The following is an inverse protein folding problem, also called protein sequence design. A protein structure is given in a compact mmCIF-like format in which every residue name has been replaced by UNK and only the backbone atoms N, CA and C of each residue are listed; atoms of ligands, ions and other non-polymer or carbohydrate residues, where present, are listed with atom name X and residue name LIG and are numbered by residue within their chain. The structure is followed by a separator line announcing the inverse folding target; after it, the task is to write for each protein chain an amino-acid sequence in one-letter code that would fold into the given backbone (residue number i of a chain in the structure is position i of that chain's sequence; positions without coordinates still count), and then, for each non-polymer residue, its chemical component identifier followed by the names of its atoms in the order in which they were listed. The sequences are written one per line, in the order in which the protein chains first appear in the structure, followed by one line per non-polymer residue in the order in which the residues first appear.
data_IF_423043061709
#
_entry.id   IF_423043061709
#
_cell.length_a   1.000
_cell.length_b   1.000
_cell.length_c   1.000
_cell.angle_alpha   90.00
_cell.angle_beta   90.00
_cell.angle_gamma   90.00
#
_symmetry.space_group_name_H-M   'P 1'
#
loop_
_entity.id
_entity.type
_entity.pdbx_description
1 polymer ?
#
# COMPACT_ATOMS: atom_id res chain seq x y z
N UNK A 1 7.00 -47.09 41.35
CA UNK A 1 6.12 -46.49 40.36
C UNK A 1 5.15 -47.36 39.98
N UNK A 2 3.62 -46.89 40.17
CA UNK A 2 2.49 -48.08 40.15
C UNK A 2 2.11 -47.76 38.40
N UNK A 3 2.13 -48.72 37.99
CA UNK A 3 1.62 -49.10 36.31
C UNK A 3 0.50 -48.13 35.98
N UNK A 4 -0.63 -47.61 36.65
CA UNK A 4 -1.50 -46.75 36.77
C UNK A 4 -1.16 -45.24 36.22
N UNK A 5 0.04 -45.11 37.31
CA UNK A 5 0.21 -43.27 37.07
C UNK A 5 1.16 -43.23 35.98
N UNK A 6 2.23 -44.05 35.54
CA UNK A 6 2.64 -44.08 34.22
C UNK A 6 1.43 -43.75 33.06
N UNK A 7 0.77 -44.97 32.71
CA UNK A 7 -0.21 -44.33 32.33
C UNK A 7 -1.30 -43.17 31.70
N UNK A 8 -1.53 -42.85 32.97
CA UNK A 8 -2.26 -41.70 33.61
C UNK A 8 -1.40 -40.28 32.61
N UNK A 9 0.14 -40.35 33.41
CA UNK A 9 0.82 -39.42 32.61
C UNK A 9 1.32 -39.98 30.90
N UNK A 10 1.28 -40.85 30.40
CA UNK A 10 1.21 -40.71 29.33
C UNK A 10 0.20 -40.42 28.28
N UNK A 11 -1.23 -40.41 28.92
CA UNK A 11 -2.74 -39.76 28.52
C UNK A 11 -2.59 -38.51 28.78
N UNK A 12 -1.80 -37.79 29.91
CA UNK A 12 -2.07 -36.22 30.04
C UNK A 12 -0.68 -35.83 29.06
N UNK A 13 -0.05 -36.39 29.22
CA UNK A 13 1.22 -35.92 27.38
C UNK A 13 0.38 -35.70 26.54
N UNK A 14 -0.15 -37.00 26.08
CA UNK A 14 -0.22 -37.14 24.56
C UNK A 14 -1.64 -36.12 24.60
N UNK A 15 -2.48 -35.63 25.55
CA UNK A 15 -3.71 -34.36 25.57
C UNK A 15 -2.53 -33.39 25.11
N UNK A 16 -1.99 -33.15 26.22
CA UNK A 16 -0.91 -31.53 25.67
C UNK A 16 -0.22 -31.84 24.54
N UNK A 17 0.39 -32.47 23.72
CA UNK A 17 0.77 -32.84 22.67
C UNK A 17 -0.17 -32.52 21.46
N UNK A 18 -1.12 -32.59 21.63
CA UNK A 18 -2.27 -32.95 20.91
C UNK A 18 -2.41 -31.28 20.70
N UNK A 19 -3.24 -30.75 21.97
CA UNK A 19 -3.62 -29.01 21.92
C UNK A 19 -1.91 -28.31 21.20
N UNK A 20 -1.22 -28.70 22.22
CA UNK A 20 0.25 -27.89 21.54
C UNK A 20 -0.08 -27.86 19.77
N UNK A 21 0.02 -29.19 19.35
CA UNK A 21 -0.38 -29.45 17.78
C UNK A 21 -0.91 -28.36 17.11
N UNK A 22 -2.94 -28.16 17.62
CA UNK A 22 -3.58 -27.38 17.29
C UNK A 22 -3.25 -26.08 17.41
N UNK A 23 -2.45 -25.53 18.71
CA UNK A 23 -2.31 -24.13 18.17
C UNK A 23 -1.42 -24.10 17.81
N UNK A 24 -0.08 -24.84 17.07
CA UNK A 24 0.89 -24.59 15.92
C UNK A 24 0.28 -24.80 14.63
N UNK A 25 -0.74 -25.49 14.37
CA UNK A 25 -1.72 -25.88 13.28
C UNK A 25 -2.22 -24.57 12.62
N UNK A 26 -2.91 -23.95 13.87
CA UNK A 26 -3.76 -22.51 13.89
C UNK A 26 -2.57 -21.10 13.66
N UNK A 27 -1.42 -21.29 14.15
CA UNK A 27 -0.43 -20.40 13.70
C UNK A 27 0.29 -20.31 12.39
N UNK A 28 0.36 -21.48 11.98
CA UNK A 28 0.99 -21.89 10.32
C UNK A 28 -0.49 -21.07 9.42
N UNK A 29 -1.61 -21.33 9.52
CA UNK A 29 -2.94 -20.58 8.91
C UNK A 29 -2.75 -19.66 8.66
N UNK A 30 -2.27 -18.38 9.86
CA UNK A 30 -1.89 -16.77 9.84
C UNK A 30 -0.49 -16.94 9.47
N UNK A 31 0.24 -17.50 9.31
CA UNK A 31 2.19 -17.51 8.44
C UNK A 31 2.21 -17.58 7.43
N UNK A 32 1.02 -18.70 6.68
CA UNK A 32 0.82 -18.76 4.88
C UNK A 32 0.36 -17.54 4.68
N UNK A 33 -0.97 -17.00 4.99
CA UNK A 33 -1.65 -15.45 4.43
C UNK A 33 -0.16 -14.71 4.11
N UNK A 34 0.79 -14.33 5.77
CA UNK A 34 1.69 -13.46 5.39
C UNK A 34 2.71 -14.02 4.07
N UNK A 35 3.01 -14.80 3.84
CA UNK A 35 3.82 -15.34 3.20
C UNK A 35 3.77 -15.50 1.72
N UNK A 36 2.26 -15.46 1.49
CA UNK A 36 2.14 -15.04 0.29
C UNK A 36 1.99 -13.15 -0.64
N UNK A 37 2.05 -12.83 0.68
CA UNK A 37 2.15 -11.16 0.48
C UNK A 37 3.82 -11.28 0.46
N UNK A 38 4.32 -11.97 1.51
CA UNK A 38 6.14 -11.46 1.21
C UNK A 38 6.21 -12.24 0.46
N UNK A 39 6.22 -13.09 -1.00
CA UNK A 39 6.56 -13.10 -1.91
C UNK A 39 6.12 -12.58 -3.30
N UNK A 40 5.14 -11.64 -3.01
CA UNK A 40 4.71 -10.56 -4.03
C UNK A 40 5.66 -9.39 -3.61
N UNK A 41 5.84 -8.65 -2.59
CA UNK A 41 6.37 -7.60 -2.10
C UNK A 41 8.06 -7.93 -2.41
N UNK A 42 8.68 -9.52 -2.31
CA UNK A 42 10.14 -9.79 -2.80
C UNK A 42 9.98 -9.58 -4.05
N UNK A 43 9.31 -9.98 -4.77
CA UNK A 43 9.37 -9.89 -6.40
C UNK A 43 9.23 -8.47 -7.03
N UNK A 44 8.06 -7.56 -6.22
CA UNK A 44 8.71 -6.27 -7.08
C UNK A 44 9.49 -5.78 -6.55
N UNK A 45 10.15 -6.06 -5.36
CA UNK A 45 11.34 -5.54 -5.41
C UNK A 45 12.61 -6.01 -5.51
N UNK A 46 12.70 -7.13 -6.36
CA UNK A 46 14.02 -7.57 -7.01
C UNK A 46 13.86 -7.15 -8.64
N UNK A 47 12.37 -6.97 -8.81
CA UNK A 47 11.92 -6.45 -10.35
C UNK A 47 12.61 -4.99 -10.65
N UNK A 48 12.33 -4.10 -9.52
CA UNK A 48 12.87 -2.69 -9.22
C UNK A 48 14.38 -3.07 -9.04
N UNK A 49 14.72 -3.79 -8.30
CA UNK A 49 16.46 -3.77 -7.93
C UNK A 49 17.06 -4.23 -9.78
N UNK A 50 16.35 -4.75 -10.31
CA UNK A 50 16.83 -5.26 -11.57
C UNK A 50 16.56 -5.08 -12.66
N UNK A 51 15.45 -3.65 -12.68
CA UNK A 51 15.55 -2.87 -13.41
C UNK A 51 16.24 -1.40 -13.47
N UNK A 52 17.29 -1.63 -14.73
CA UNK A 52 17.77 -0.49 -15.34
C UNK A 52 17.68 0.58 -15.08
N UNK A 53 16.25 1.12 -15.48
CA UNK A 53 15.44 2.48 -15.55
C UNK A 53 13.73 1.87 -15.06
N UNK A 54 13.47 2.62 -13.92
CA UNK A 54 12.32 2.71 -13.65
C UNK A 54 11.40 4.29 -14.13
N UNK A 55 11.93 4.70 -14.70
CA UNK A 55 11.24 6.29 -14.83
C UNK A 55 9.55 5.89 -15.56
N UNK A 56 9.52 5.17 -16.29
CA UNK A 56 7.96 4.88 -16.54
C UNK A 56 7.47 4.30 -15.43
N UNK A 57 7.62 3.45 -14.61
CA UNK A 57 7.28 3.03 -13.87
C UNK A 57 6.47 4.23 -12.46
N UNK A 58 7.33 4.82 -12.28
CA UNK A 58 7.31 6.34 -11.55
C UNK A 58 6.84 7.42 -12.02
N UNK A 59 6.68 7.29 -13.60
CA UNK A 59 5.93 8.07 -13.94
C UNK A 59 4.80 7.89 -13.77
N UNK A 60 3.96 6.59 -14.19
CA UNK A 60 2.84 5.75 -14.38
C UNK A 60 1.82 6.15 -12.75
N UNK A 61 2.98 5.84 -11.46
CA UNK A 61 2.68 6.45 -10.30
C UNK A 61 1.69 7.86 -10.34
N UNK A 62 2.79 8.37 -10.27
CA UNK A 62 2.30 10.07 -10.07
C UNK A 62 1.16 10.12 -11.35
N UNK A 63 1.09 10.01 -12.61
CA UNK A 63 -0.31 10.18 -12.97
C UNK A 63 -1.63 9.69 -12.03
N UNK A 64 -1.15 8.25 -11.73
CA UNK A 64 -2.14 8.13 -10.91
C UNK A 64 -2.80 8.95 -9.55
N UNK A 65 -1.37 9.29 -8.80
CA UNK A 65 -1.84 10.24 -8.05
C UNK A 65 -2.24 11.43 -8.41
N UNK A 66 -2.09 12.24 -9.54
CA UNK A 66 -2.66 13.34 -10.18
C UNK A 66 -4.00 12.56 -10.68
N UNK A 67 -4.69 11.52 -11.39
CA UNK A 67 -5.57 11.51 -11.31
C UNK A 67 -6.62 11.10 -10.08
N UNK A 68 -6.18 10.81 -8.93
CA UNK A 68 -6.47 10.82 -7.58
C UNK A 68 -6.74 11.78 -7.04
N UNK A 69 -5.55 13.06 -7.00
CA UNK A 69 -6.00 14.20 -6.43
C UNK A 69 -7.44 15.08 -6.97
N UNK A 70 -7.16 14.82 -8.44
CA UNK A 70 -8.24 15.58 -9.14
C UNK A 70 -9.68 15.00 -8.87
N UNK A 71 -9.73 13.47 -9.27
CA UNK A 71 -11.08 12.64 -9.14
C UNK A 71 -11.89 13.04 -7.17
N UNK A 72 -10.88 13.46 -5.99
CA UNK A 72 -11.30 13.59 -5.08
C UNK A 72 -11.77 15.09 -4.69
N UNK A 73 -11.20 15.63 -5.51
CA UNK A 73 -11.74 17.41 -5.37
C UNK A 73 -12.96 17.65 -6.50
N UNK A 74 -12.71 16.86 -7.83
CA UNK A 74 -13.75 17.35 -8.60
C UNK A 74 -14.52 15.68 -9.10
N UNK A 75 -15.40 15.44 -8.71
CA UNK A 75 -16.26 13.89 -8.70
C UNK A 75 -16.39 14.07 -10.27
N UNK A 76 -16.81 12.64 -10.67
CA UNK A 76 -16.66 12.45 -11.91
C UNK A 76 -18.56 13.03 -12.33
N UNK A 77 -18.67 13.59 -13.80
CA UNK A 77 -19.81 14.22 -14.57
C UNK A 77 -20.52 15.24 -13.02
N UNK A 78 -19.97 16.25 -12.42
CA UNK A 78 -19.68 17.49 -11.43
C UNK A 78 -19.50 18.42 -12.19
N UNK A 79 -20.98 19.30 -11.88
CA UNK A 79 -21.02 20.76 -12.33
C UNK A 79 -19.96 21.44 -11.41
N UNK A 80 -19.28 22.56 -12.33
CA UNK A 80 -18.26 23.47 -12.12
C UNK A 80 -18.44 24.19 -10.57
N UNK A 81 -20.30 24.02 -10.15
CA UNK A 81 -20.25 25.04 -9.10
C UNK A 81 -19.90 23.96 -7.68
N UNK A 82 -19.55 22.66 -7.82
CA UNK A 82 -19.88 21.79 -7.05
C UNK A 82 -17.83 21.27 -6.77
N UNK A 83 -17.36 21.59 -7.34
CA UNK A 83 -15.74 21.40 -7.72
C UNK A 83 -15.16 22.21 -6.56
N UNK A 84 -14.41 21.27 -5.52
CA UNK A 84 -13.36 22.00 -4.76
C UNK A 84 -12.51 21.98 -5.13
N UNK A 85 -12.04 23.37 -6.07
CA UNK A 85 -10.77 24.32 -6.56
C UNK A 85 -9.57 24.67 -5.38
N UNK A 86 -10.37 24.84 -4.74
CA UNK A 86 -8.79 25.05 -3.33
C UNK A 86 -8.55 24.12 -3.00
N UNK A 87 -9.13 22.96 -2.49
CA UNK A 87 -7.95 21.65 -2.68
C UNK A 87 -7.64 21.15 -3.19
N UNK A 88 -8.03 21.33 -4.20
CA UNK A 88 -7.60 20.89 -5.31
C UNK A 88 -5.98 21.94 -5.72
N UNK A 89 -6.14 22.83 -5.30
CA UNK A 89 -4.93 23.65 -5.57
C UNK A 89 -3.93 23.38 -4.49
N UNK A 90 -4.41 23.05 -3.46
CA UNK A 90 -3.22 22.88 -1.91
C UNK A 90 -2.77 21.64 -2.34
N UNK A 91 -3.50 20.59 -2.54
CA UNK A 91 -2.86 18.84 -2.63
C UNK A 91 -2.46 18.84 -3.78
N UNK A 92 -2.33 19.72 -4.93
CA UNK A 92 -1.77 19.74 -6.51
C UNK A 92 0.22 20.52 -5.60
N UNK A 93 -0.03 21.61 -4.97
CA UNK A 93 1.19 22.06 -4.44
C UNK A 93 1.92 21.22 -3.70
N UNK A 94 1.43 20.13 -2.78
CA UNK A 94 1.49 19.61 -1.89
C UNK A 94 2.50 18.21 -1.96
N UNK A 95 1.90 17.49 -3.18
CA UNK A 95 2.12 16.63 -3.41
C UNK A 95 2.80 16.42 -5.01
N UNK A 96 2.62 17.41 -5.74
CA UNK A 96 3.61 17.37 -6.98
C UNK A 96 4.77 18.57 -7.02
N UNK A 97 4.67 19.27 -5.97
CA UNK A 97 5.80 20.14 -5.57
C UNK A 97 5.70 21.45 -6.67
N UNK A 98 4.97 21.29 -7.33
CA UNK A 98 5.03 22.41 -8.41
C UNK A 98 3.90 23.65 -8.66
N UNK A 99 3.92 24.54 -8.77
CA UNK A 99 2.65 25.51 -8.81
C UNK A 99 2.02 25.61 -10.00
N UNK A 100 0.49 24.93 -9.79
CA UNK A 100 -0.30 25.02 -11.07
C UNK A 100 -1.51 26.26 -10.89
N UNK A 101 -1.58 27.09 -12.36
CA UNK A 101 -2.48 27.55 -12.18
C UNK A 101 -3.70 27.32 -12.51
N UNK A 102 -4.23 26.46 -11.50
CA UNK A 102 -5.72 26.00 -11.88
C UNK A 102 -6.39 26.80 -11.42
N UNK A 103 -6.71 27.66 -11.00
CA UNK A 103 -7.81 28.64 -10.60
C UNK A 103 -7.98 29.33 -12.20
N UNK A 104 -6.98 29.56 -13.10
CA UNK A 104 -7.19 29.87 -14.37
C UNK A 104 -8.05 29.26 -15.33
N UNK A 105 -7.41 28.27 -15.21
CA UNK A 105 -7.95 26.73 -15.96
C UNK A 105 -9.41 26.51 -15.55
N UNK A 106 -9.92 26.25 -14.66
CA UNK A 106 -11.11 26.64 -14.09
C UNK A 106 -12.53 27.63 -14.73
N UNK A 107 -11.68 29.25 -14.48
CA UNK A 107 -12.72 29.83 -15.64
C UNK A 107 -12.72 29.57 -16.88
N UNK A 108 -12.22 29.10 -17.81
CA UNK A 108 -12.61 28.35 -19.20
C UNK A 108 -13.87 27.78 -19.19
N UNK A 109 -14.52 28.08 -20.60
CA UNK A 109 -15.50 27.73 -20.34
C UNK A 109 -15.33 26.12 -21.32
N UNK A 110 -16.40 25.51 -20.75
CA UNK A 110 -16.01 23.96 -21.48
C UNK A 110 -15.26 22.76 -20.60
N UNK A 111 -14.37 23.55 -19.96
CA UNK A 111 -13.52 22.71 -19.07
C UNK A 111 -13.85 21.46 -18.60
N UNK A 112 -13.39 20.84 -18.88
CA UNK A 112 -14.20 18.92 -18.50
C UNK A 112 -12.59 18.38 -17.15
N UNK A 113 -13.30 18.03 -16.37
CA UNK A 113 -11.99 17.28 -15.00
C UNK A 113 -10.46 16.47 -15.93
N UNK A 114 -11.41 15.85 -17.12
CA UNK A 114 -10.05 15.34 -18.05
C UNK A 114 -8.48 16.16 -18.67
N UNK A 115 -9.33 17.45 -18.86
CA UNK A 115 -8.30 18.31 -18.88
C UNK A 115 -7.49 19.19 -18.24
N UNK A 116 -8.05 19.03 -16.93
CA UNK A 116 -7.21 19.27 -15.82
C UNK A 116 -6.50 18.38 -15.40
N UNK A 117 -6.71 17.12 -15.62
CA UNK A 117 -5.45 15.89 -15.32
C UNK A 117 -4.70 16.07 -16.48
N UNK A 118 -4.65 16.47 -17.65
CA UNK A 118 -3.34 15.94 -18.68
C UNK A 118 -2.73 17.50 -18.45
N UNK A 119 -3.75 18.24 -18.12
CA UNK A 119 -2.69 20.00 -17.60
C UNK A 119 -1.44 19.75 -16.34
N UNK A 120 -2.06 19.02 -15.43
CA UNK A 120 -1.37 18.64 -14.43
C UNK A 120 -0.02 17.71 -14.65
N UNK A 121 -0.49 16.53 -15.65
CA UNK A 121 -0.04 15.38 -16.07
C UNK A 121 1.60 16.38 -17.08
N UNK A 122 0.80 16.84 -17.67
CA UNK A 122 1.96 17.41 -18.23
C UNK A 122 2.86 18.17 -17.83
N UNK A 123 2.63 19.35 -17.04
CA UNK A 123 3.09 19.93 -16.22
C UNK A 123 4.19 19.46 -14.67
N UNK A 124 3.10 18.24 -14.48
CA UNK A 124 4.91 17.52 -14.06
C UNK A 124 5.71 16.49 -14.31
N UNK A 125 5.19 15.99 -15.97
CA UNK A 125 6.25 15.28 -16.42
C UNK A 125 7.53 16.98 -16.91
N UNK A 126 7.12 17.74 -17.19
CA UNK A 126 7.96 18.81 -17.40
C UNK A 126 8.79 19.03 -16.69
N UNK A 127 8.12 19.41 -15.22
CA UNK A 127 9.34 19.92 -13.75
C UNK A 127 9.63 18.80 -13.18
N UNK A 128 9.27 17.17 -13.19
CA UNK A 128 10.50 16.33 -13.52
C UNK A 128 11.90 16.00 -14.29
N UNK A 129 11.34 16.35 -15.63
CA UNK A 129 12.25 16.31 -16.68
C UNK A 129 13.33 17.77 -16.63
N UNK A 130 13.17 18.44 -16.04
CA UNK A 130 13.76 19.73 -15.46
C UNK A 130 14.98 19.60 -14.18
N UNK A 131 13.95 18.93 -13.59
CA UNK A 131 14.87 18.57 -12.15
C UNK A 131 16.09 17.19 -12.54
N UNK A 132 15.58 16.26 -13.59
CA UNK A 132 16.55 15.75 -14.42
C UNK A 132 17.95 15.89 -14.84
N UNK A 133 17.46 17.11 -15.79
CA UNK A 133 18.20 17.77 -15.85
C UNK A 133 19.46 18.62 -14.94
N UNK A 134 18.61 19.61 -14.37
CA UNK A 134 19.20 19.94 -13.51
C UNK A 134 20.73 18.93 -12.42
N UNK A 135 20.32 18.17 -12.03
CA UNK A 135 21.08 17.03 -10.94
C UNK A 135 21.79 16.25 -11.60
N UNK A 136 21.35 16.32 -13.02
CA UNK A 136 22.36 14.79 -13.94
C UNK A 136 21.29 13.61 -13.80
N UNK A 137 20.93 13.12 -14.95
CA UNK A 137 19.45 12.08 -14.96
C UNK A 137 20.18 11.42 -14.62
N UNK A 138 21.53 10.44 -14.49
CA UNK A 138 22.24 9.35 -14.08
C UNK A 138 21.57 9.13 -12.02
N UNK A 139 22.46 10.24 -11.39
CA UNK A 139 21.75 10.28 -10.56
C UNK A 139 20.37 10.60 -9.86
N UNK A 140 19.74 11.62 -10.71
CA UNK A 140 18.09 11.18 -10.62
C UNK A 140 17.76 10.45 -10.85
N UNK A 141 18.17 9.61 -11.68
CA UNK A 141 17.27 8.10 -11.87
C UNK A 141 17.96 6.78 -10.53
N UNK A 142 19.18 7.47 -10.36
CA UNK A 142 19.64 6.63 -8.79
C UNK A 142 18.80 7.16 -7.91
N UNK A 143 18.28 8.32 -7.98
CA UNK A 143 17.71 8.75 -6.20
C UNK A 143 16.60 7.89 -6.53
N UNK A 144 15.23 8.35 -7.36
CA UNK A 144 14.11 7.56 -7.27
C UNK A 144 14.08 6.46 -7.33
N UNK A 145 14.79 5.33 -7.88
CA UNK A 145 14.79 3.84 -7.24
C UNK A 145 15.32 4.04 -5.94
N UNK A 146 16.16 4.14 -5.34
CA UNK A 146 16.85 4.21 -3.97
C UNK A 146 15.39 4.50 -3.04
N UNK A 147 14.89 5.63 -3.01
CA UNK A 147 14.07 6.09 -2.38
C UNK A 147 12.37 5.20 -2.54
N UNK A 148 12.43 4.65 -3.68
CA UNK A 148 11.12 3.55 -4.37
C UNK A 148 11.34 2.48 -3.32
N UNK A 149 12.47 2.10 -2.93
CA UNK A 149 12.84 0.82 -2.51
C UNK A 149 12.70 1.20 -0.90
N UNK A 150 13.17 2.25 -0.25
CA UNK A 150 13.52 2.67 0.82
C UNK A 150 12.11 3.10 1.09
N UNK A 151 11.19 3.09 0.56
CA UNK A 151 9.43 3.53 0.39
C UNK A 151 8.80 2.16 0.84
N UNK A 152 8.84 1.23 -0.02
CA UNK A 152 8.87 -0.04 -0.17
C UNK A 152 8.51 -1.15 1.31
N UNK A 153 10.14 -0.86 1.54
CA UNK A 153 10.37 -1.35 2.99
C UNK A 153 10.15 -0.88 4.16
N UNK A 154 10.09 0.25 4.13
CA UNK A 154 9.34 1.09 5.62
C UNK A 154 8.03 0.40 5.52
N UNK A 155 7.22 0.76 4.21
CA UNK A 155 5.66 0.84 4.19
C UNK A 155 5.26 -0.91 4.39
N UNK A 156 6.50 -1.93 4.08
CA UNK A 156 6.59 -3.29 4.53
C UNK A 156 6.27 -3.37 6.08
N UNK A 157 7.74 -2.84 6.34
CA UNK A 157 7.55 -3.22 7.94
C UNK A 157 6.55 -2.59 8.87
N UNK A 158 5.95 -1.70 8.30
CA UNK A 158 5.02 -1.09 9.46
C UNK A 158 3.47 -1.87 9.15
N UNK A 159 3.36 -2.23 7.99
CA UNK A 159 2.19 -3.31 7.34
C UNK A 159 2.61 -5.19 7.81
N UNK A 160 3.87 -5.36 8.08
CA UNK A 160 4.08 -6.28 9.26
C UNK A 160 3.63 -5.91 10.79
N UNK A 161 4.11 -4.64 11.09
CA UNK A 161 3.68 -4.10 12.72
C UNK A 161 2.16 -4.17 12.76
N UNK A 162 1.24 -3.89 11.93
CA UNK A 162 0.31 -3.71 12.27
C UNK A 162 -0.65 -4.79 11.62
N UNK A 163 -0.05 -6.12 11.07
CA UNK A 163 -0.12 -7.98 10.97
C UNK A 163 -0.09 -8.38 12.31
N UNK A 164 1.05 -8.13 12.94
CA UNK A 164 1.14 -8.61 14.33
C UNK A 164 0.24 -8.26 15.57
N UNK A 165 -0.05 -6.91 15.72
CA UNK A 165 -0.91 -6.34 16.36
C UNK A 165 -2.54 -6.38 16.26
N UNK A 166 -2.79 -7.27 14.82
CA UNK A 166 -3.82 -7.78 14.51
C UNK A 166 -4.23 -9.54 14.87
N UNK A 167 -3.20 -10.11 14.64
CA UNK A 167 -3.36 -11.39 15.08
C UNK A 167 -3.02 -11.51 16.70
N UNK A 168 -2.57 -10.48 17.49
CA UNK A 168 -2.46 -10.51 19.12
C UNK A 168 -4.10 -10.61 19.27
N UNK A 169 -5.03 -9.34 18.56
CA UNK A 169 -6.45 -9.12 18.87
C UNK A 169 -7.41 -9.73 18.25
N UNK A 170 -6.94 -10.03 17.25
CA UNK A 170 -8.19 -11.62 16.50
C UNK A 170 -8.82 -12.53 17.16
N UNK A 171 -7.96 -13.25 17.82
CA UNK A 171 -8.61 -14.03 18.39
C UNK A 171 -9.71 -13.64 19.27
N UNK A 172 -10.34 -12.39 19.62
CA UNK A 172 -11.53 -11.62 20.31
C UNK A 172 -12.32 -11.63 19.74
N UNK A 173 -12.24 -11.80 18.11
CA UNK A 173 -13.38 -11.94 17.19
C UNK A 173 -14.22 -13.14 17.39
N UNK A 174 -13.78 -14.36 18.10
CA UNK A 174 -14.33 -15.31 18.13
C UNK A 174 -15.55 -15.25 18.97
N UNK A 175 -15.67 -14.55 20.28
CA UNK A 175 -17.01 -14.35 20.93
C UNK A 175 -17.57 -13.33 20.35
N UNK A 176 -17.89 -13.25 18.60
CA UNK A 176 -18.74 -12.86 18.02
C UNK A 176 -19.16 -13.43 16.93
N UNK A 177 -19.01 -15.05 17.51
CA UNK A 177 -19.15 -16.33 15.68
C UNK A 177 -18.38 -15.60 14.50
N UNK A 178 -17.39 -15.38 14.78
CA UNK A 178 -16.43 -15.11 13.40
C UNK A 178 -15.55 -15.57 13.54
N UNK A 179 -15.06 -16.23 12.86
CA UNK A 179 -13.99 -17.00 12.01
C UNK A 179 -12.87 -16.20 11.87
N UNK A 180 -11.61 -16.12 13.27
CA UNK A 180 -11.06 -15.51 13.00
C UNK A 180 -9.43 -14.84 12.13
N UNK A 181 -9.61 -16.36 10.87
CA UNK A 181 -8.94 -16.60 10.11
C UNK A 181 -9.41 -15.85 8.71
N UNK A 182 -10.71 -15.44 8.54
CA UNK A 182 -11.32 -14.95 7.77
C UNK A 182 -11.43 -13.35 7.92
N UNK A 183 -11.09 -13.20 9.13
CA UNK A 183 -11.47 -11.78 9.41
C UNK A 183 -9.95 -11.05 9.46
N UNK A 184 -9.14 -12.06 9.78
CA UNK A 184 -7.52 -11.92 9.48
C UNK A 184 -7.37 -11.21 8.11
N UNK A 185 -7.63 -11.96 7.17
CA UNK A 185 -7.48 -12.37 6.02
C UNK A 185 -8.39 -11.05 4.66
N UNK A 186 -9.34 -10.72 5.66
CA UNK A 186 -10.25 -9.50 5.29
C UNK A 186 -9.51 -8.43 5.51
N UNK A 187 -8.55 -8.01 6.47
CA UNK A 187 -8.31 -7.24 7.56
C UNK A 187 -6.88 -6.77 6.49
N UNK A 188 -6.14 -7.91 6.25
CA UNK A 188 -4.92 -7.93 5.28
C UNK A 188 -4.85 -7.59 3.71
N UNK A 189 -6.38 -7.79 3.29
CA UNK A 189 -6.65 -6.89 1.59
C UNK A 189 -6.63 -5.35 1.99
N UNK A 190 -7.15 -4.36 3.31
CA UNK A 190 -7.17 -3.08 3.50
C UNK A 190 -5.98 -2.55 3.91
N UNK A 191 -5.40 -3.50 4.68
CA UNK A 191 -3.89 -2.87 5.36
C UNK A 191 -2.89 -3.15 3.84
N UNK A 192 -2.76 -3.88 2.97
CA UNK A 192 -1.64 -3.94 1.88
C UNK A 192 -0.92 -2.63 1.56
N UNK A 193 0.20 -2.74 1.58
CA UNK A 193 1.03 -1.52 1.04
C UNK A 193 0.62 -1.57 -0.37
N UNK A 194 0.37 -2.86 -0.80
CA UNK A 194 0.48 -3.21 -2.33
C UNK A 194 -0.41 -1.95 -3.19
N UNK A 195 -0.05 -1.81 -3.93
CA UNK A 195 -1.14 -0.70 -5.36
C UNK A 195 -2.16 -2.18 -5.72
N UNK A 196 -3.29 -2.44 -5.89
CA UNK A 196 -4.20 -3.69 -6.26
C UNK A 196 -3.92 -3.47 -7.81
#
# INVERSE_FOLDING_TARGET
VHPWINKAVEKAQSKVEAHNFEIRKQLLKFDDVMNDQRKVIFDQRKEIMKSNDISEMIRDMRHQVIETIVYNSIPEQSYHDEWDVKTLVEDAKNHLGFEATINDWVKEDGIIEQEIINRLIEGSDNFMAERAVKFGVEIFRQAEKTLLLQVLDQGWKDHLLVLDQLRQSIGLRAYGQKDPLNEYKSCLLYTSPSPR
#
